data_IF_357563103737
#
_entry.id   IF_357563103737
#
_cell.length_a   1.000
_cell.length_b   1.000
_cell.length_c   1.000
_cell.angle_alpha   90.00
_cell.angle_beta   90.00
_cell.angle_gamma   90.00
#
_symmetry.space_group_name_H-M   'P 1'
#
loop_
_entity.id
_entity.type
_entity.pdbx_description
1 polymer ?
#
# COMPACT_ATOMS: atom_id res chain seq x y z
N UNK A 1 -7.19 -3.00 6.07
CA UNK A 1 -5.80 -3.84 5.61
C UNK A 1 -4.88 -3.47 4.28
N UNK A 2 -4.96 -2.14 4.00
CA UNK A 2 -3.91 -1.44 2.76
C UNK A 2 -2.67 -1.72 3.09
N UNK A 3 -2.17 -1.93 4.56
CA UNK A 3 -0.67 -2.50 4.95
C UNK A 3 -0.64 -3.74 4.90
N UNK A 4 -1.63 -4.59 4.60
CA UNK A 4 -1.39 -5.90 4.78
C UNK A 4 -0.84 -6.47 3.39
N UNK A 5 0.44 -6.58 3.21
CA UNK A 5 0.80 -7.12 1.82
C UNK A 5 1.32 -9.32 1.61
N UNK A 6 0.93 -9.61 1.03
CA UNK A 6 0.92 -11.26 0.30
C UNK A 6 2.51 -11.11 0.45
N UNK A 7 2.94 -12.57 0.99
CA UNK A 7 4.45 -13.12 1.44
C UNK A 7 5.19 -13.24 -0.28
N UNK A 8 4.60 -13.37 -0.97
CA UNK A 8 5.02 -12.95 -2.77
C UNK A 8 5.49 -11.31 -2.52
N UNK A 9 5.47 -10.53 -1.72
CA UNK A 9 5.55 -9.40 -2.20
C UNK A 9 4.39 -8.45 -2.74
N UNK A 10 3.23 -9.13 -3.11
CA UNK A 10 2.35 -8.07 -4.17
C UNK A 10 1.13 -7.70 -2.68
N UNK A 11 0.41 -6.52 -3.79
CA UNK A 11 -0.81 -6.32 -2.59
C UNK A 11 -1.61 -6.72 -3.66
N UNK A 12 -2.17 -7.44 -2.62
CA UNK A 12 -3.35 -8.52 -1.90
C UNK A 12 -4.60 -7.45 -2.36
N UNK A 13 -5.88 -8.26 -2.68
CA UNK A 13 -7.23 -7.44 -2.80
C UNK A 13 -7.61 -6.68 -1.53
N UNK A 14 -7.72 -5.70 -2.28
CA UNK A 14 -8.89 -4.15 -1.53
C UNK A 14 -9.84 -3.69 -1.83
N UNK A 15 -10.60 -3.86 -0.61
CA UNK A 15 -12.14 -3.53 -1.37
C UNK A 15 -12.30 -2.33 -2.23
N UNK A 16 -11.09 -1.51 -2.44
CA UNK A 16 -11.86 -0.01 -3.02
C UNK A 16 -10.77 -0.27 -4.38
N UNK A 17 -10.03 -1.57 -4.60
CA UNK A 17 -8.96 -1.95 -5.71
C UNK A 17 -7.97 -1.63 -5.10
N UNK A 18 -7.00 -2.50 -5.41
CA UNK A 18 -4.94 -2.55 -5.78
C UNK A 18 -4.85 -1.02 -5.97
N UNK A 19 -5.34 -0.24 -6.69
CA UNK A 19 -4.58 1.58 -7.28
C UNK A 19 -4.45 2.22 -5.90
N UNK A 20 -5.73 1.98 -5.28
CA UNK A 20 -5.82 3.32 -4.21
C UNK A 20 -5.18 2.52 -3.13
N UNK A 21 -4.75 1.19 -2.99
CA UNK A 21 -4.21 0.58 -1.81
C UNK A 21 -2.38 0.89 -2.24
N UNK A 22 -2.16 0.78 -3.50
CA UNK A 22 -0.88 1.44 -3.85
C UNK A 22 -0.35 2.79 -3.42
N UNK A 23 -1.52 4.00 -3.67
CA UNK A 23 -1.44 5.11 -3.69
C UNK A 23 -1.32 5.43 -1.86
N UNK A 24 -1.95 4.68 -1.64
CA UNK A 24 -2.71 5.36 0.27
C UNK A 24 -0.51 4.38 1.00
N UNK A 25 -0.26 3.46 0.19
CA UNK A 25 1.06 3.06 1.08
C UNK A 25 2.15 4.13 -0.03
N UNK A 26 2.35 4.43 -0.93
CA UNK A 26 2.86 5.37 -1.81
C UNK A 26 3.06 6.44 -0.77
N UNK A 27 1.65 7.29 -0.46
CA UNK A 27 1.99 8.51 0.09
C UNK A 27 2.83 8.44 1.40
N UNK A 28 2.24 7.01 2.08
CA UNK A 28 3.08 6.85 3.58
C UNK A 28 4.53 6.47 3.60
N UNK A 29 4.96 5.76 2.32
CA UNK A 29 6.26 6.04 1.95
C UNK A 29 6.74 7.33 1.79
N UNK A 30 6.37 8.14 0.98
CA UNK A 30 6.64 9.69 0.78
C UNK A 30 7.44 10.27 2.18
N UNK A 31 5.69 10.27 3.19
CA UNK A 31 5.80 10.95 4.08
C UNK A 31 6.75 10.71 5.00
N UNK A 32 6.95 9.18 5.52
CA UNK A 32 8.22 8.64 6.16
C UNK A 32 9.60 9.12 5.79
N UNK A 33 9.80 9.16 4.33
CA UNK A 33 11.13 9.64 3.56
C UNK A 33 11.24 10.73 3.82
N UNK A 34 10.40 11.76 4.24
CA UNK A 34 10.96 13.36 4.26
C UNK A 34 10.92 13.65 5.44
N UNK A 35 11.09 12.68 6.66
CA UNK A 35 10.85 13.23 7.82
C UNK A 35 12.80 12.36 8.38
#
# INVERSE_FOLDING_TARGET
>A
CHRVIRQAGGLGDYRWGSSRKKAILGWEAAYFSNQ
#
